data_IF_665281897239
#
_entry.id   IF_665281897239
#
_cell.length_a   1.000
_cell.length_b   1.000
_cell.length_c   1.000
_cell.angle_alpha   90.00
_cell.angle_beta   90.00
_cell.angle_gamma   90.00
#
_symmetry.space_group_name_H-M   'P 1'
#
loop_
_entity.id
_entity.type
_entity.pdbx_description
1 polymer ?
#
# COMPACT_ATOMS: atom_id res chain seq x y z
N UNK A 1 -0.25 80.69 2.34
CA UNK A 1 1.41 80.01 3.03
C UNK A 1 0.98 78.48 2.75
N UNK A 2 1.91 77.83 2.53
CA UNK A 2 1.67 76.66 1.55
C UNK A 2 2.37 75.82 2.54
N UNK A 3 1.42 74.45 2.80
CA UNK A 3 1.50 73.35 3.17
C UNK A 3 1.47 72.58 1.94
N UNK A 4 2.61 72.11 1.33
CA UNK A 4 2.66 70.73 0.24
C UNK A 4 2.84 69.44 0.81
N UNK A 5 1.48 68.32 0.75
CA UNK A 5 0.93 67.35 1.06
C UNK A 5 2.22 66.43 -0.23
N UNK A 6 2.93 65.90 0.67
CA UNK A 6 4.03 64.80 -0.06
C UNK A 6 3.16 63.49 0.22
N UNK A 7 2.61 63.26 -0.95
CA UNK A 7 1.76 61.85 -1.00
C UNK A 7 2.59 60.58 -1.35
N UNK A 8 3.24 59.59 -0.37
CA UNK A 8 4.04 58.67 -0.58
C UNK A 8 2.90 57.43 -0.93
N UNK A 9 2.86 57.25 -2.28
CA UNK A 9 2.22 56.04 -2.54
C UNK A 9 3.31 54.82 -2.53
N UNK A 10 2.70 54.02 -1.06
CA UNK A 10 3.41 52.29 -1.17
C UNK A 10 2.58 51.50 -1.96
N UNK A 11 3.62 51.10 -2.90
CA UNK A 11 3.48 50.04 -3.42
C UNK A 11 3.42 48.43 -2.90
N UNK A 12 2.34 48.26 -2.56
CA UNK A 12 2.54 47.30 -2.42
C UNK A 12 2.46 45.93 -2.52
N UNK A 13 3.67 44.89 -2.49
CA UNK A 13 4.24 43.78 -3.70
C UNK A 13 3.46 43.00 -2.84
N UNK A 14 2.37 42.22 -3.92
CA UNK A 14 1.44 41.21 -3.67
C UNK A 14 2.51 40.03 -3.64
N UNK A 15 3.44 39.08 -3.09
CA UNK A 15 4.07 38.26 -3.68
C UNK A 15 3.16 36.92 -3.46
N UNK A 16 2.10 36.62 -4.52
CA UNK A 16 1.39 35.36 -4.64
C UNK A 16 2.39 34.25 -4.98
N UNK A 17 2.29 33.66 -3.58
CA UNK A 17 2.68 32.18 -3.02
C UNK A 17 1.63 31.18 -3.75
N UNK A 18 2.46 30.63 -4.99
CA UNK A 18 1.81 29.56 -6.07
C UNK A 18 2.20 28.27 -4.78
N UNK A 19 0.79 27.92 -3.91
CA UNK A 19 1.13 26.84 -3.53
C UNK A 19 1.10 25.26 -5.34
N UNK A 20 1.90 25.01 -5.17
CA UNK A 20 1.89 24.12 -6.24
C UNK A 20 1.60 22.75 -5.27
N UNK A 21 0.38 22.09 -5.49
CA UNK A 21 -0.45 20.60 -5.46
C UNK A 21 0.55 19.58 -6.18
N UNK A 22 1.19 19.05 -5.63
CA UNK A 22 1.82 17.84 -6.46
C UNK A 22 0.60 16.71 -6.22
N UNK A 23 -0.09 16.55 -7.42
CA UNK A 23 -0.58 15.54 -7.13
C UNK A 23 0.04 14.05 -7.36
N UNK A 24 0.17 13.78 -6.15
CA UNK A 24 0.70 12.09 -5.84
C UNK A 24 -0.13 10.75 -6.28
N UNK A 25 -1.08 10.97 -7.06
CA UNK A 25 -1.88 10.14 -7.05
C UNK A 25 -2.00 8.50 -7.10
N UNK A 26 -0.38 8.32 -7.60
CA UNK A 26 0.24 7.07 -8.48
C UNK A 26 0.87 6.39 -6.99
N UNK A 27 1.07 6.59 -6.05
CA UNK A 27 1.60 6.02 -4.76
C UNK A 27 1.09 5.75 -3.85
N UNK A 28 -0.19 6.41 -4.13
CA UNK A 28 -1.46 6.19 -2.54
C UNK A 28 -2.33 5.15 -3.03
N UNK A 29 -2.64 4.72 -4.35
CA UNK A 29 -3.40 3.26 -4.84
C UNK A 29 -2.42 2.14 -4.13
N UNK A 30 -1.47 1.97 -4.95
CA UNK A 30 -0.54 0.74 -4.38
C UNK A 30 -0.43 0.75 -2.90
N UNK A 31 -0.59 1.63 -2.32
CA UNK A 31 -0.24 2.14 -0.54
C UNK A 31 -1.22 1.78 0.15
N UNK A 32 -2.86 1.78 -0.52
CA UNK A 32 -3.89 2.02 -0.01
C UNK A 32 -4.52 0.48 -0.02
N UNK A 33 -4.20 -0.36 -1.33
CA UNK A 33 -4.18 -1.24 -1.50
C UNK A 33 -3.13 -2.70 -0.92
N UNK A 34 -1.65 -2.16 -0.45
CA UNK A 34 -1.23 -3.01 0.88
C UNK A 34 -1.40 -2.57 2.05
N UNK A 35 -1.80 -1.68 2.11
CA UNK A 35 -2.68 -1.56 4.16
C UNK A 35 -3.92 -2.17 4.18
N UNK A 36 -5.06 -2.68 2.93
CA UNK A 36 -6.23 -3.26 3.09
C UNK A 36 -5.80 -4.95 3.51
N UNK A 37 -4.81 -5.24 2.23
CA UNK A 37 -4.64 -6.68 2.11
C UNK A 37 -3.63 -6.86 3.18
N UNK A 38 -2.51 -6.44 4.10
CA UNK A 38 -2.21 -6.51 5.29
C UNK A 38 -3.53 -7.03 6.48
N UNK A 39 -4.33 -5.70 6.90
CA UNK A 39 -5.18 -5.99 7.44
C UNK A 39 -6.05 -7.34 7.17
N UNK A 40 -6.44 -7.47 5.96
CA UNK A 40 -7.23 -9.11 5.05
C UNK A 40 -5.78 -10.29 5.69
N UNK A 41 -4.98 -10.23 5.50
CA UNK A 41 -3.65 -11.19 5.65
C UNK A 41 -3.67 -11.44 7.31
N UNK A 42 -4.32 -10.50 7.95
CA UNK A 42 -3.63 -10.32 9.53
C UNK A 42 -5.06 -11.55 9.92
N UNK A 43 -6.25 -10.85 9.48
CA UNK A 43 -7.37 -11.46 9.90
C UNK A 43 -8.01 -12.81 9.20
N UNK A 44 -7.11 -13.02 8.25
CA UNK A 44 -7.92 -14.33 7.71
C UNK A 44 -6.60 -15.24 6.80
N UNK A 45 -5.35 -15.11 7.16
CA UNK A 45 -4.28 -16.09 6.96
C UNK A 45 -2.99 -16.09 8.01
N UNK A 46 -3.26 -15.39 8.46
CA UNK A 46 -1.99 -15.10 9.48
C UNK A 46 -1.82 -16.62 10.98
N UNK A 47 -2.52 -16.57 11.51
CA UNK A 47 -2.97 -17.82 12.37
C UNK A 47 -2.52 -19.11 11.76
N UNK A 48 -3.14 -19.47 10.39
CA UNK A 48 -3.15 -20.69 10.09
C UNK A 48 -1.46 -21.19 9.23
N UNK A 49 -0.99 -19.61 8.82
CA UNK A 49 0.23 -19.84 8.51
C UNK A 49 1.33 -20.02 9.50
N UNK A 50 1.27 -19.37 10.86
CA UNK A 50 1.73 -19.37 11.91
C UNK A 50 1.81 -21.14 12.42
N UNK A 51 0.28 -22.08 12.30
CA UNK A 51 0.45 -22.89 12.60
C UNK A 51 1.36 -23.63 11.29
N UNK A 52 0.79 -23.77 10.74
CA UNK A 52 1.73 -24.56 9.27
C UNK A 52 3.32 -24.14 9.24
N UNK A 53 3.48 -23.22 9.70
CA UNK A 53 5.27 -22.78 10.03
C UNK A 53 6.04 -23.75 11.01
N UNK A 54 5.40 -23.79 12.14
CA UNK A 54 5.55 -24.59 13.27
C UNK A 54 6.48 -23.79 13.86
N UNK A 55 6.51 -22.36 14.12
CA UNK A 55 7.66 -21.62 14.44
C UNK A 55 7.19 -20.55 15.06
N UNK A 56 5.30 -20.41 15.21
CA UNK A 56 4.52 -19.42 15.57
C UNK A 56 4.49 -18.29 14.23
N UNK A 57 5.44 -18.40 13.49
CA UNK A 57 5.58 -17.17 12.22
C UNK A 57 5.80 -17.74 11.14
N UNK A 58 4.15 -17.34 10.53
CA UNK A 58 3.91 -17.91 9.61
C UNK A 58 4.78 -16.69 8.31
N UNK A 59 5.57 -15.70 8.21
CA UNK A 59 6.08 -15.12 6.97
C UNK A 59 7.28 -15.96 6.84
N UNK A 60 7.75 -17.05 7.49
CA UNK A 60 8.66 -18.00 6.89
C UNK A 60 8.41 -18.41 5.75
N UNK A 61 7.19 -18.61 5.60
CA UNK A 61 6.80 -19.68 4.56
C UNK A 61 6.65 -19.02 3.05
N UNK A 62 7.26 -17.35 2.85
CA UNK A 62 7.11 -16.58 2.24
C UNK A 62 8.31 -16.41 1.96
N UNK A 63 9.40 -16.30 2.92
CA UNK A 63 10.86 -16.05 2.66
C UNK A 63 11.60 -17.24 2.43
N UNK A 64 11.19 -18.51 2.85
CA UNK A 64 12.12 -19.79 2.53
C UNK A 64 12.40 -19.66 1.52
N UNK A 65 13.83 -20.38 0.96
CA UNK A 65 14.23 -20.45 -0.40
C UNK A 65 13.54 -21.13 -0.80
N UNK A 66 12.59 -22.48 -0.38
CA UNK A 66 11.87 -23.70 -1.02
C UNK A 66 10.51 -22.91 -1.45
N UNK A 67 10.29 -21.89 -0.77
CA UNK A 67 8.42 -21.32 -1.16
C UNK A 67 7.85 -21.47 -2.42
N UNK A 68 6.98 -22.01 -2.17
CA UNK A 68 5.71 -22.66 -3.28
C UNK A 68 6.18 -21.62 -4.55
N UNK A 69 5.58 -20.56 -4.28
CA UNK A 69 5.31 -19.88 -5.21
C UNK A 69 6.65 -18.58 -5.45
N UNK A 70 7.09 -18.43 -7.13
CA UNK A 70 8.27 -18.11 -7.38
C UNK A 70 8.12 -16.69 -8.48
N UNK A 71 6.89 -16.07 -8.79
CA UNK A 71 6.46 -15.34 -9.65
C UNK A 71 5.23 -14.72 -9.25
N UNK A 72 4.28 -14.41 -9.59
CA UNK A 72 3.64 -13.08 -9.09
C UNK A 72 2.32 -14.30 -10.01
N UNK A 73 2.21 -14.98 -10.85
CA UNK A 73 1.26 -15.41 -11.18
C UNK A 73 1.13 -16.54 -10.19
N UNK A 74 2.00 -17.38 -10.28
CA UNK A 74 1.56 -18.32 -8.77
C UNK A 74 1.46 -17.88 -7.75
N UNK A 75 1.61 -16.71 -7.02
CA UNK A 75 1.48 -16.03 -6.11
C UNK A 75 -0.33 -15.86 -6.32
N UNK A 76 -0.50 -15.17 -7.23
CA UNK A 76 -2.18 -15.08 -7.00
C UNK A 76 -2.61 -16.43 -7.47
N UNK A 77 -2.49 -17.41 -8.06
CA UNK A 77 -3.08 -18.53 -7.75
C UNK A 77 -3.06 -19.03 -6.45
N UNK A 78 -2.33 -18.95 -5.48
CA UNK A 78 -2.26 -19.76 -4.50
C UNK A 78 -3.32 -19.25 -3.46
N UNK A 79 -3.36 -17.45 -3.59
CA UNK A 79 -3.64 -16.50 -3.04
C UNK A 79 -5.68 -17.15 -3.41
N UNK A 80 -5.62 -16.97 -4.33
CA UNK A 80 -7.22 -17.59 -4.68
C UNK A 80 -7.77 -18.94 -4.28
N UNK A 81 -6.53 -20.01 -4.30
CA UNK A 81 -6.99 -21.18 -4.23
C UNK A 81 -7.15 -21.02 -2.49
N UNK A 82 -6.89 -20.93 -1.84
CA UNK A 82 -6.56 -20.78 -0.49
C UNK A 82 -7.78 -19.75 0.36
N UNK A 83 -8.53 -18.73 -0.67
CA UNK A 83 -9.63 -18.16 -0.57
C UNK A 83 -10.41 -19.16 -0.52
N UNK A 84 -10.48 -19.88 -2.11
CA UNK A 84 -11.55 -20.93 -2.29
C UNK A 84 -11.73 -22.30 -1.21
N UNK A 85 -10.22 -23.00 -0.71
CA UNK A 85 -10.29 -23.84 -0.18
C UNK A 85 -10.88 -23.78 1.30
N UNK A 86 -10.97 -22.67 1.97
CA UNK A 86 -11.31 -21.78 3.38
C UNK A 86 -12.01 -21.47 3.22
N UNK A 87 -12.67 -21.30 2.38
CA UNK A 87 -14.21 -20.36 2.32
C UNK A 87 -13.65 -18.93 2.92
N UNK A 88 -12.59 -18.32 2.95
CA UNK A 88 -12.59 -17.15 3.23
C UNK A 88 -13.52 -15.63 2.95
N UNK A 89 -14.18 -15.60 1.74
CA UNK A 89 -15.66 -15.05 1.30
C UNK A 89 -14.56 -13.83 0.92
N UNK A 90 -13.55 -13.52 0.86
CA UNK A 90 -12.62 -12.45 -0.34
C UNK A 90 -12.78 -12.64 -1.51
N UNK A 91 -13.27 -11.27 -1.85
CA UNK A 91 -13.69 -10.78 -3.34
C UNK A 91 -12.36 -10.88 -4.03
N UNK A 92 -12.83 -10.43 -5.55
CA UNK A 92 -11.08 -10.55 -5.82
C UNK A 92 -10.46 -9.40 -5.62
N UNK A 93 -11.05 -8.23 -5.59
CA UNK A 93 -10.34 -7.10 -5.24
C UNK A 93 -9.64 -7.13 -3.76
N UNK A 94 -10.39 -8.05 -2.48
CA UNK A 94 -9.44 -8.26 -1.93
C UNK A 94 -8.18 -9.31 -1.99
N UNK A 95 -8.22 -10.28 -2.90
CA UNK A 95 -7.32 -11.48 -3.25
C UNK A 95 -5.86 -10.26 -3.72
N UNK A 96 -6.78 -9.76 -4.63
CA UNK A 96 -5.66 -8.45 -5.61
C UNK A 96 -4.85 -7.66 -4.40
N UNK A 97 -5.59 -7.02 -3.28
CA UNK A 97 -5.17 -6.66 -2.17
C UNK A 97 -4.33 -7.76 -1.74
N UNK A 98 -4.19 -8.57 -0.91
CA UNK A 98 -3.18 -9.74 -0.12
C UNK A 98 -2.37 -9.59 -1.16
N UNK A 99 -2.46 -10.04 -2.80
CA UNK A 99 -0.73 -10.05 -3.23
C UNK A 99 -0.08 -8.69 -3.17
N UNK A 100 -0.96 -8.04 -3.46
CA UNK A 100 -0.03 -6.76 -3.57
C UNK A 100 0.78 -6.35 -2.35
N UNK A 101 0.41 -6.79 -1.05
CA UNK A 101 1.02 -6.71 0.52
C UNK A 101 2.05 -7.60 0.77
N UNK A 102 1.71 -9.27 -0.02
CA UNK A 102 2.59 -10.10 0.07
C UNK A 102 3.93 -9.90 -0.76
N UNK A 103 3.53 -9.59 -2.13
CA UNK A 103 4.32 -9.33 -3.18
C UNK A 103 5.66 -7.88 -2.44
N UNK A 104 4.45 -6.98 -1.61
CA UNK A 104 5.65 -5.64 -1.44
C UNK A 104 6.48 -5.83 -0.50
N UNK A 105 6.43 -6.92 0.60
CA UNK A 105 6.38 -6.89 1.69
C UNK A 105 7.46 -8.30 2.11
N UNK A 106 7.51 -9.49 1.32
CA UNK A 106 8.16 -10.90 1.45
C UNK A 106 8.56 -11.22 0.15
N UNK A 107 7.93 -10.90 -1.16
CA UNK A 107 8.38 -11.57 -1.97
C UNK A 107 9.03 -11.27 -2.79
N UNK A 108 8.88 -9.85 -3.23
CA UNK A 108 9.79 -8.92 -3.98
C UNK A 108 10.25 -9.56 -5.38
N UNK A 109 9.01 -10.06 -6.46
CA UNK A 109 9.30 -10.76 -7.55
C UNK A 109 9.66 -9.80 -8.54
N UNK A 110 10.68 -9.49 -9.33
CA UNK A 110 11.20 -8.48 -10.39
C UNK A 110 10.08 -8.60 -12.24
#
# INVERSE_FOLDING_TARGET
>A
MNTSHFQRAVNGLVVGSFFVVGNAFGTDVNQAAASRGQALHADKCSSCHADKSGLGDGTVLYTRSDRKATNIKQLEVMVARCNSELRLDLFPEDEADVVIFLQKNFYHFK
#
